data_IF_503846313861
#
_entry.id   IF_503846313861
#
_cell.length_a   1.000
_cell.length_b   1.000
_cell.length_c   1.000
_cell.angle_alpha   90.00
_cell.angle_beta   90.00
_cell.angle_gamma   90.00
#
_symmetry.space_group_name_H-M   'P 1'
#
loop_
_entity.id
_entity.type
_entity.pdbx_description
1 polymer ?
#
# COMPACT_ATOMS: atom_id res chain seq x y z
N UNK A 1 5.93 12.01 -3.92
CA UNK A 1 5.53 10.83 -3.72
C UNK A 1 5.28 9.45 -2.62
N UNK A 2 6.13 9.14 -2.26
CA UNK A 2 6.30 7.98 -1.27
C UNK A 2 6.25 8.59 -0.18
N UNK A 3 7.99 9.64 -0.19
CA UNK A 3 8.22 10.12 1.10
C UNK A 3 6.86 11.11 1.70
N UNK A 4 6.59 11.60 0.65
CA UNK A 4 5.16 12.22 1.37
C UNK A 4 4.00 11.43 1.86
N UNK A 5 3.90 10.08 1.43
CA UNK A 5 2.92 9.36 1.49
C UNK A 5 3.29 8.97 2.98
N UNK A 6 4.44 8.63 3.53
CA UNK A 6 5.60 7.82 4.64
C UNK A 6 5.18 8.94 5.32
N UNK A 7 5.25 10.49 5.06
CA UNK A 7 5.18 11.54 6.01
C UNK A 7 3.64 11.56 6.84
N UNK A 8 2.87 11.80 5.38
CA UNK A 8 1.18 11.45 5.93
C UNK A 8 0.76 10.63 6.86
N UNK A 9 1.52 9.18 6.28
CA UNK A 9 0.55 8.42 7.39
C UNK A 9 1.60 8.04 8.86
N UNK A 10 2.54 8.67 9.10
CA UNK A 10 3.49 9.43 10.48
C UNK A 10 2.07 10.24 11.11
N UNK A 11 2.19 11.43 10.45
CA UNK A 11 1.01 12.25 10.94
C UNK A 11 -0.05 11.81 11.50
N UNK A 12 -0.84 10.74 10.39
CA UNK A 12 -2.05 10.48 10.84
C UNK A 12 -2.18 9.32 12.08
N UNK A 13 -0.88 8.75 12.33
CA UNK A 13 -0.34 7.86 13.74
C UNK A 13 -0.69 8.84 14.74
N UNK A 14 0.04 9.88 14.48
CA UNK A 14 -0.22 11.50 15.67
C UNK A 14 -1.57 11.22 16.18
N UNK A 15 -1.98 12.34 14.93
CA UNK A 15 -3.44 12.43 14.78
C UNK A 15 -4.31 10.99 16.05
N UNK A 16 -4.64 10.18 15.50
CA UNK A 16 -4.91 9.37 16.11
C UNK A 16 -4.03 8.81 17.92
N UNK A 17 -2.98 9.00 17.84
CA UNK A 17 -2.77 9.01 19.49
C UNK A 17 -3.37 10.24 20.46
N UNK A 18 -3.44 11.38 19.51
CA UNK A 18 -3.70 12.70 20.31
C UNK A 18 -5.10 11.92 20.45
N UNK A 19 -6.24 11.31 19.87
CA UNK A 19 -7.62 10.77 19.58
C UNK A 19 -7.60 10.50 21.01
N UNK A 20 -7.06 9.77 20.93
CA UNK A 20 -7.13 8.26 21.82
C UNK A 20 -7.04 8.59 23.35
N UNK A 21 -6.01 9.75 23.63
CA UNK A 21 -5.96 10.25 24.61
C UNK A 21 -6.85 11.55 25.08
N UNK A 22 -7.22 11.86 24.16
CA UNK A 22 -8.89 12.93 24.13
C UNK A 22 -9.96 12.11 24.68
N UNK A 23 -9.41 10.57 24.28
CA UNK A 23 -11.10 9.75 24.55
C UNK A 23 -11.22 9.53 26.44
N UNK A 24 -9.55 8.72 26.39
CA UNK A 24 -9.33 8.90 27.96
C UNK A 24 -9.53 9.89 29.06
N UNK A 25 -9.25 11.05 28.54
CA UNK A 25 -9.95 12.05 29.60
C UNK A 25 -10.94 12.48 29.04
N UNK A 26 -11.86 11.66 28.55
CA UNK A 26 -13.56 12.52 28.75
C UNK A 26 -14.25 11.31 29.55
N UNK A 27 -13.63 9.99 29.32
CA UNK A 27 -13.94 8.79 29.92
C UNK A 27 -13.91 9.38 31.67
N UNK A 28 -12.27 9.45 31.64
CA UNK A 28 -11.86 10.08 33.27
C UNK A 28 -12.72 10.94 34.17
N UNK A 29 -13.25 12.16 32.77
CA UNK A 29 -14.29 13.44 33.39
C UNK A 29 -15.62 12.60 33.46
N UNK A 30 -16.07 11.67 32.50
CA UNK A 30 -17.23 11.35 32.66
C UNK A 30 -17.38 10.17 34.03
N UNK A 31 -16.50 9.55 34.50
CA UNK A 31 -15.93 8.73 35.86
C UNK A 31 -16.87 10.00 37.07
N UNK A 32 -15.99 11.39 37.01
CA UNK A 32 -15.59 12.14 38.10
C UNK A 32 -17.33 12.90 38.39
N UNK A 33 -17.49 13.30 36.96
CA UNK A 33 -19.14 13.74 37.07
C UNK A 33 -19.89 11.98 37.60
N UNK A 34 -19.91 10.97 37.14
CA UNK A 34 -20.83 9.84 37.99
C UNK A 34 -20.94 9.91 39.50
N UNK A 35 -19.47 10.53 39.98
CA UNK A 35 -18.96 10.36 41.42
C UNK A 35 -19.86 11.33 41.95
N UNK A 36 -20.01 12.86 41.03
CA UNK A 36 -20.32 14.19 41.80
C UNK A 36 -22.19 13.93 41.62
N UNK A 37 -22.52 12.98 41.01
CA UNK A 37 -24.06 12.80 41.05
C UNK A 37 -24.31 11.93 41.89
N UNK A 38 -23.34 10.73 42.31
CA UNK A 38 -23.52 9.96 43.56
C UNK A 38 -23.92 10.60 44.70
N UNK A 39 -22.75 11.32 44.97
CA UNK A 39 -23.04 12.49 46.43
C UNK A 39 -24.47 13.44 46.27
N UNK A 40 -24.41 13.77 44.94
CA UNK A 40 -25.92 14.56 45.29
C UNK A 40 -27.13 14.02 45.05
N UNK A 41 -27.18 12.69 45.00
CA UNK A 41 -28.19 11.79 45.32
C UNK A 41 -28.41 11.46 46.93
N UNK A 42 -27.09 10.96 47.43
CA UNK A 42 -26.84 10.99 48.63
C UNK A 42 -27.16 12.25 49.93
N UNK A 43 -26.95 13.79 48.73
CA UNK A 43 -27.64 14.50 49.60
C UNK A 43 -29.54 15.00 49.72
N UNK A 44 -29.77 14.53 48.57
CA UNK A 44 -30.74 14.41 48.58
C UNK A 44 -31.54 13.53 49.32
N UNK A 45 -31.66 12.43 49.39
CA UNK A 45 -31.43 11.43 50.60
C UNK A 45 -31.74 11.62 52.04
N UNK A 46 -30.32 12.52 52.23
CA UNK A 46 -30.35 13.40 53.24
C UNK A 46 -31.12 14.26 53.94
N UNK A 47 -31.42 15.11 52.80
CA UNK A 47 -32.68 16.40 52.94
C UNK A 47 -34.00 15.34 52.83
N UNK A 48 -34.14 14.69 52.10
CA UNK A 48 -35.74 13.63 52.09
C UNK A 48 -35.98 13.19 53.61
N UNK A 49 -34.81 13.12 54.46
CA UNK A 49 -34.76 12.43 56.10
C UNK A 49 -34.99 13.54 56.91
N UNK A 50 -34.26 14.87 57.00
CA UNK A 50 -34.51 16.25 57.48
C UNK A 50 -35.79 15.99 57.45
N UNK A 51 -36.74 16.49 55.99
CA UNK A 51 -38.12 16.70 55.95
C UNK A 51 -38.60 15.80 56.36
N UNK A 52 -38.64 14.52 56.67
CA UNK A 52 -39.14 13.47 57.51
C UNK A 52 -39.45 13.89 58.62
N UNK A 53 -38.17 14.30 59.34
CA UNK A 53 -38.04 14.45 60.91
C UNK A 53 -38.90 15.71 61.29
N UNK A 54 -38.64 16.90 60.88
CA UNK A 54 -39.49 18.18 60.54
C UNK A 54 -40.80 18.10 60.24
N UNK A 55 -40.92 17.10 59.66
CA UNK A 55 -42.66 16.74 59.40
C UNK A 55 -43.09 16.40 60.41
N UNK A 56 -42.51 15.21 61.53
CA UNK A 56 -43.09 14.99 62.54
C UNK A 56 -43.11 15.73 63.77
N UNK A 57 -41.44 16.47 63.61
CA UNK A 57 -42.18 17.60 65.20
C UNK A 57 -43.08 18.54 64.40
N UNK A 58 -43.40 18.96 63.49
CA UNK A 58 -44.70 19.72 63.22
C UNK A 58 -45.43 19.45 63.76
N UNK A 59 -46.13 18.00 63.05
CA UNK A 59 -47.05 17.25 63.55
C UNK A 59 -47.39 17.08 65.18
N UNK A 60 -46.21 16.78 65.87
CA UNK A 60 -46.14 16.70 67.52
C UNK A 60 -46.05 18.36 68.31
N UNK A 61 -46.16 19.52 67.21
CA UNK A 61 -46.17 20.51 67.96
C UNK A 61 -48.17 21.42 67.45
N UNK A 62 -48.50 20.32 67.23
CA UNK A 62 -50.38 20.64 66.71
C UNK A 62 -50.62 21.82 65.79
N UNK A 63 -51.07 22.60 66.54
CA UNK A 63 -51.99 23.88 65.60
C UNK A 63 -50.37 24.81 65.65
N UNK A 64 -49.72 24.89 66.40
CA UNK A 64 -48.33 25.88 66.10
C UNK A 64 -47.97 25.51 65.44
N UNK A 65 -47.40 24.14 64.48
CA UNK A 65 -46.90 23.59 63.85
C UNK A 65 -47.14 23.07 62.30
N UNK A 66 -48.45 23.92 62.25
CA UNK A 66 -48.91 23.75 60.82
C UNK A 66 -48.06 24.22 59.38
N UNK A 67 -47.64 25.58 59.60
CA UNK A 67 -46.96 26.26 58.92
C UNK A 67 -45.38 25.88 58.44
N UNK A 68 -44.68 24.67 59.64
CA UNK A 68 -43.51 24.18 59.40
C UNK A 68 -44.10 23.01 58.95
N UNK A 69 -44.79 22.44 59.10
CA UNK A 69 -46.10 20.71 58.20
C UNK A 69 -45.54 21.04 56.79
N UNK A 70 -46.17 22.29 56.26
CA UNK A 70 -46.31 22.51 54.64
C UNK A 70 -45.07 22.40 53.96
N UNK A 71 -44.13 23.69 54.67
CA UNK A 71 -42.75 23.51 54.34
C UNK A 71 -41.80 22.09 54.09
N UNK A 72 -41.96 21.43 55.31
CA UNK A 72 -41.41 20.22 55.32
C UNK A 72 -41.87 19.24 54.23
N UNK A 73 -42.97 18.95 53.75
CA UNK A 73 -43.48 18.34 52.99
C UNK A 73 -42.79 19.13 51.37
N UNK A 74 -43.40 20.17 51.18
CA UNK A 74 -42.57 20.52 49.96
C UNK A 74 -41.15 20.35 49.83
N UNK A 75 -40.59 20.55 50.46
CA UNK A 75 -38.69 20.18 51.18
C UNK A 75 -38.25 19.01 50.78
N UNK A 76 -39.82 18.31 51.33
CA UNK A 76 -39.51 16.61 50.86
C UNK A 76 -39.46 15.96 49.47
N UNK A 77 -40.74 16.80 48.92
CA UNK A 77 -40.99 16.65 47.46
C UNK A 77 -40.28 17.04 46.42
N UNK A 78 -39.31 18.34 46.89
CA UNK A 78 -38.02 18.62 46.20
C UNK A 78 -37.05 17.59 46.32
N UNK A 79 -36.70 17.19 47.35
CA UNK A 79 -35.82 16.20 47.43
C UNK A 79 -36.19 14.81 46.64
N UNK A 80 -37.49 14.34 46.50
CA UNK A 80 -37.47 13.38 45.87
C UNK A 80 -37.20 13.70 44.36
N UNK A 81 -37.74 14.73 43.88
CA UNK A 81 -37.39 15.28 42.87
C UNK A 81 -36.30 15.31 42.31
N UNK A 82 -34.71 15.49 42.91
CA UNK A 82 -33.36 15.96 43.13
C UNK A 82 -32.75 14.41 42.85
N UNK A 83 -33.51 13.26 44.14
CA UNK A 83 -32.67 11.98 44.14
C UNK A 83 -32.98 11.68 42.45
N UNK A 84 -34.45 11.44 41.77
CA UNK A 84 -34.86 11.01 40.73
C UNK A 84 -34.14 11.77 39.09
N UNK A 85 -33.99 12.76 39.57
CA UNK A 85 -33.03 13.88 38.17
C UNK A 85 -31.67 13.08 38.26
N UNK A 86 -30.87 13.15 39.61
CA UNK A 86 -29.75 12.42 40.02
C UNK A 86 -29.79 10.87 39.08
N UNK A 87 -30.65 9.75 39.56
CA UNK A 87 -30.67 9.03 39.11
C UNK A 87 -30.84 8.89 37.40
N UNK A 88 -31.56 9.47 37.08
CA UNK A 88 -31.41 10.10 35.25
C UNK A 88 -30.01 10.46 34.79
N UNK A 89 -29.27 11.27 35.49
CA UNK A 89 -28.22 11.86 34.79
C UNK A 89 -27.24 10.68 35.01
N UNK A 90 -27.31 9.76 36.54
CA UNK A 90 -26.54 9.20 36.67
C UNK A 90 -26.42 7.58 35.01
N UNK A 91 -27.19 7.46 35.06
CA UNK A 91 -28.08 6.69 33.59
C UNK A 91 -27.59 7.38 32.57
N UNK A 92 -27.64 8.41 31.79
CA UNK A 92 -27.07 9.01 30.77
C UNK A 92 -25.52 9.47 30.74
N UNK A 93 -24.76 9.51 32.01
CA UNK A 93 -23.70 9.89 32.39
C UNK A 93 -22.88 8.20 32.08
N UNK A 94 -23.61 7.13 32.79
CA UNK A 94 -23.16 5.58 32.35
C UNK A 94 -23.27 5.11 30.81
N UNK A 95 -24.20 5.40 30.13
CA UNK A 95 -24.64 5.10 28.69
C UNK A 95 -23.34 5.82 28.13
N UNK A 96 -22.71 6.88 28.21
CA UNK A 96 -22.00 8.41 27.82
C UNK A 96 -20.72 7.43 27.79
N UNK A 97 -20.57 7.31 29.09
CA UNK A 97 -19.54 6.20 29.37
C UNK A 97 -18.82 5.14 28.80
N UNK A 98 -19.98 4.05 27.82
CA UNK A 98 -19.89 3.05 27.40
C UNK A 98 -19.63 3.19 26.30
N UNK A 99 -19.80 4.40 25.18
CA UNK A 99 -20.11 5.03 24.04
C UNK A 99 -18.47 5.40 23.86
N UNK A 100 -18.24 6.24 24.83
CA UNK A 100 -16.76 6.65 25.03
C UNK A 100 -15.83 5.34 24.80
N UNK A 101 -15.80 4.31 25.79
CA UNK A 101 -15.42 3.45 25.58
C UNK A 101 -15.28 2.46 23.96
N UNK A 102 -16.48 2.32 23.82
CA UNK A 102 -16.80 1.90 22.11
C UNK A 102 -15.78 2.71 20.99
N UNK A 103 -16.06 4.24 21.17
CA UNK A 103 -15.36 5.12 20.42
C UNK A 103 -13.49 4.78 20.93
N UNK A 104 -13.08 4.64 21.59
CA UNK A 104 -11.63 4.41 22.00
C UNK A 104 -11.07 3.14 21.53
N UNK A 105 -11.57 2.21 20.67
CA UNK A 105 -12.02 0.51 20.71
C UNK A 105 -11.82 0.96 18.93
N UNK A 106 -12.29 1.61 18.06
CA UNK A 106 -13.01 2.09 16.79
C UNK A 106 -11.62 2.76 16.85
N UNK A 107 -11.38 3.98 17.63
CA UNK A 107 -9.80 4.91 17.43
C UNK A 107 -8.83 3.91 16.74
N UNK A 108 -8.93 3.31 17.84
CA UNK A 108 -7.78 1.73 18.28
C UNK A 108 -7.26 1.35 17.04
N UNK A 109 -8.71 0.31 16.80
CA UNK A 109 -8.45 -0.24 15.37
C UNK A 109 -7.78 0.61 13.72
N UNK A 110 -8.67 2.08 14.07
CA UNK A 110 -8.22 2.34 13.02
C UNK A 110 -6.77 3.04 13.24
N UNK A 111 -5.92 3.09 14.09
CA UNK A 111 -4.39 3.77 14.27
C UNK A 111 -3.92 1.83 13.97
N UNK A 112 -4.30 0.87 13.90
CA UNK A 112 -3.58 -0.51 14.01
C UNK A 112 -3.70 -0.48 11.62
N UNK A 113 -4.86 -0.13 11.36
CA UNK A 113 -4.85 -0.05 10.34
C UNK A 113 -3.84 0.49 10.08
N UNK A 114 -4.03 2.37 10.18
CA UNK A 114 -2.93 3.39 9.53
C UNK A 114 -1.39 2.71 9.60
N UNK A 115 -1.19 2.05 10.81
CA UNK A 115 0.25 1.06 10.66
C UNK A 115 0.64 0.12 9.73
N UNK A 116 -0.69 -1.02 9.42
CA UNK A 116 0.00 -1.70 8.19
C UNK A 116 -0.32 -0.79 7.26
N UNK A 117 -1.07 0.67 6.82
CA UNK A 117 -0.68 0.79 5.59
C UNK A 117 0.50 1.38 5.54
N UNK A 118 0.80 2.12 6.53
CA UNK A 118 2.95 2.45 6.49
C UNK A 118 3.71 1.43 6.11
N UNK A 119 3.51 -0.03 6.79
CA UNK A 119 4.27 -0.87 6.28
C UNK A 119 4.03 -1.48 4.27
N UNK A 120 2.90 -1.16 3.73
CA UNK A 120 2.58 -1.57 3.24
C UNK A 120 3.10 -0.25 1.94
N UNK A 121 3.28 1.21 2.45
CA UNK A 121 3.95 1.79 1.86
C UNK A 121 5.29 1.51 1.77
N UNK A 122 6.02 1.23 3.00
CA UNK A 122 7.15 0.84 3.07
C UNK A 122 7.78 -0.24 1.99
N UNK A 123 6.94 -1.67 1.78
CA UNK A 123 7.24 -2.23 0.85
C UNK A 123 6.94 -1.99 -0.86
N UNK A 124 6.25 -1.16 -1.14
CA UNK A 124 6.25 -0.41 -1.74
C UNK A 124 6.86 0.48 -2.78
N UNK A 125 7.33 1.02 -1.43
CA UNK A 125 9.07 1.72 -2.18
C UNK A 125 10.34 0.91 -2.45
N UNK A 126 10.30 -0.03 -1.65
CA UNK A 126 11.42 -1.04 -1.68
C UNK A 126 11.19 -1.67 -3.05
N UNK A 127 9.90 -2.05 -3.27
CA UNK A 127 9.79 -2.40 -5.06
C UNK A 127 10.03 -1.64 -6.02
N UNK A 128 9.82 -0.18 -5.53
CA UNK A 128 10.16 0.63 -6.89
C UNK A 128 11.56 1.20 -6.63
N UNK A 129 12.22 1.06 -5.73
CA UNK A 129 13.78 0.87 -5.93
C UNK A 129 13.94 -0.38 -6.36
N UNK A 130 13.66 -1.55 -6.38
CA UNK A 130 13.98 -2.52 -7.42
C UNK A 130 14.08 -2.57 -8.42
N UNK A 131 13.17 -2.03 -9.07
CA UNK A 131 12.22 -1.96 -10.21
C UNK A 131 13.05 -1.08 -10.76
N UNK A 132 13.71 0.51 -10.43
CA UNK A 132 14.63 1.08 -10.89
C UNK A 132 15.69 1.28 -11.16
N UNK A 133 16.57 -0.05 -10.23
CA UNK A 133 17.62 -0.78 -10.24
C UNK A 133 17.60 -1.73 -11.72
N UNK A 134 17.04 -2.61 -11.61
CA UNK A 134 16.63 -3.24 -12.30
C UNK A 134 16.57 -2.67 -14.27
N UNK A 135 15.78 -1.38 -14.04
CA UNK A 135 15.73 -0.93 -15.35
C UNK A 135 16.90 -0.25 -15.92
N UNK A 136 18.05 -0.27 -14.74
CA UNK A 136 19.49 0.53 -15.33
C UNK A 136 20.15 -0.48 -15.90
N UNK A 137 19.76 -1.75 -15.10
CA UNK A 137 20.65 -3.15 -15.86
C UNK A 137 19.97 -3.63 -16.87
N UNK A 138 18.67 -3.53 -17.20
CA UNK A 138 18.11 -3.77 -18.44
C UNK A 138 18.73 -2.70 -19.50
N UNK A 139 18.52 -1.33 -18.95
CA UNK A 139 19.32 -0.09 -20.17
C UNK A 139 20.61 -0.62 -20.43
N UNK A 140 21.34 -1.13 -19.74
CA UNK A 140 23.06 -1.45 -19.75
C UNK A 140 22.72 -2.45 -20.64
N UNK A 141 22.08 -3.97 -20.40
CA UNK A 141 21.84 -5.06 -21.04
C UNK A 141 21.78 -4.74 -23.03
N UNK A 142 20.81 -3.31 -22.56
CA UNK A 142 20.55 -3.17 -24.24
C UNK A 142 21.72 -2.65 -25.00
N UNK A 143 21.91 -1.89 -24.30
CA UNK A 143 23.86 -1.30 -24.77
C UNK A 143 24.72 -2.04 -25.30
N UNK A 144 24.40 -3.33 -24.72
CA UNK A 144 25.10 -4.36 -24.93
C UNK A 144 25.20 -5.11 -26.16
N UNK A 145 23.69 -5.28 -26.33
CA UNK A 145 23.26 -5.68 -27.28
C UNK A 145 22.95 -5.14 -28.74
N UNK A 146 23.19 -3.72 -28.73
CA UNK A 146 23.08 -2.94 -29.63
C UNK A 146 24.28 -3.10 -30.23
N UNK A 147 25.46 -2.71 -29.09
CA UNK A 147 26.75 -3.09 -29.40
C UNK A 147 27.26 -4.55 -30.56
N UNK A 148 26.42 -5.56 -29.99
CA UNK A 148 26.72 -7.26 -30.42
C UNK A 148 26.09 -6.95 -31.91
N UNK A 149 24.90 -6.51 -31.87
CA UNK A 149 24.17 -6.18 -33.55
C UNK A 149 24.96 -5.43 -34.50
N UNK A 150 25.67 -4.31 -33.99
CA UNK A 150 26.13 -3.63 -35.00
C UNK A 150 27.35 -4.23 -35.15
N UNK A 151 27.87 -5.48 -34.10
CA UNK A 151 29.08 -6.02 -34.66
C UNK A 151 28.52 -6.84 -35.74
N UNK A 152 27.53 -7.57 -35.26
CA UNK A 152 27.31 -8.67 -36.68
C UNK A 152 26.83 -8.25 -37.69
N UNK A 153 26.12 -6.93 -37.93
CA UNK A 153 25.86 -6.13 -38.84
C UNK A 153 27.06 -6.18 -39.93
N UNK A 154 28.55 -5.39 -38.98
CA UNK A 154 29.43 -5.43 -39.74
C UNK A 154 30.37 -6.92 -40.46
N UNK A 155 30.25 -7.71 -39.53
CA UNK A 155 30.99 -9.23 -40.10
C UNK A 155 30.01 -9.45 -41.04
N UNK A 156 28.32 -9.38 -41.21
CA UNK A 156 27.39 -10.08 -42.55
C UNK A 156 28.07 -9.12 -43.62
N UNK A 157 28.56 -7.78 -43.45
CA UNK A 157 28.52 -7.36 -44.83
C UNK A 157 30.03 -7.83 -44.87
N UNK A 158 30.88 -7.85 -44.30
CA UNK A 158 32.46 -8.23 -45.03
C UNK A 158 31.90 -10.00 -45.05
N UNK A 159 31.46 -10.65 -45.10
CA UNK A 159 31.15 -12.32 -45.12
C UNK A 159 30.40 -11.85 -46.90
N UNK A 160 29.31 -10.62 -47.23
CA UNK A 160 28.51 -10.58 -48.18
C UNK A 160 30.03 -10.35 -49.69
N UNK A 161 31.28 -9.22 -49.04
CA UNK A 161 32.39 -8.72 -49.42
C UNK A 161 32.97 -9.92 -50.10
N UNK A 162 33.53 -10.78 -49.09
CA UNK A 162 34.34 -11.95 -49.33
C UNK A 162 33.60 -12.75 -50.35
N UNK A 163 32.45 -13.05 -50.40
CA UNK A 163 31.92 -13.86 -51.04
C UNK A 163 31.88 -13.52 -52.82
N UNK A 164 31.33 -11.94 -52.94
CA UNK A 164 31.77 -11.53 -53.95
C UNK A 164 33.14 -11.48 -54.60
N UNK A 165 33.99 -11.18 -53.99
CA UNK A 165 35.74 -11.57 -54.13
C UNK A 165 36.28 -13.03 -54.29
N UNK A 166 35.95 -13.77 -53.59
CA UNK A 166 35.72 -15.30 -53.80
C UNK A 166 35.03 -15.81 -55.39
N UNK A 167 33.87 -15.27 -55.67
CA UNK A 167 33.29 -15.59 -56.86
C UNK A 167 33.75 -14.94 -57.93
N UNK A 168 34.55 -13.49 -57.66
CA UNK A 168 35.45 -13.13 -58.71
C UNK A 168 37.00 -14.17 -58.88
N UNK A 169 37.38 -14.29 -57.91
CA UNK A 169 38.39 -15.00 -58.23
C UNK A 169 38.18 -16.60 -58.39
N UNK A 170 37.19 -17.09 -58.48
CA UNK A 170 36.32 -18.64 -59.10
C UNK A 170 36.13 -18.27 -60.45
N UNK A 171 35.81 -17.39 -60.83
CA UNK A 171 35.34 -17.10 -62.56
C UNK A 171 37.29 -16.56 -63.47
N UNK A 172 37.40 -15.95 -62.46
CA UNK A 172 39.52 -15.73 -63.05
C UNK A 172 39.96 -16.95 -62.81
N UNK A 173 40.11 -17.85 -62.37
CA UNK A 173 40.50 -19.13 -62.40
C UNK A 173 39.78 -20.69 -63.38
N UNK A 174 38.33 -19.78 -63.74
CA UNK A 174 37.81 -20.48 -64.60
C UNK A 174 37.96 -20.55 -66.05
N UNK A 175 38.34 -19.11 -66.15
CA UNK A 175 38.80 -18.52 -67.35
C UNK A 175 40.29 -18.90 -67.52
N UNK A 176 41.41 -18.91 -66.78
CA UNK A 176 42.66 -19.41 -66.70
C UNK A 176 42.86 -21.09 -66.84
N UNK A 177 41.58 -21.65 -66.55
CA UNK A 177 42.04 -23.35 -66.95
C UNK A 177 41.34 -23.62 -67.72
N UNK A 178 40.53 -22.69 -68.39
CA UNK A 178 40.37 -22.73 -70.18
C UNK A 178 41.00 -22.36 -71.25
N UNK A 179 41.95 -21.34 -70.96
CA UNK A 179 43.01 -21.02 -71.37
C UNK A 179 43.49 -21.79 -71.09
N UNK A 180 44.22 -22.25 -70.64
CA UNK A 180 45.12 -23.54 -70.65
C UNK A 180 45.20 -24.98 -70.80
N UNK A 181 43.61 -25.24 -71.35
CA UNK A 181 42.77 -26.55 -71.80
C UNK A 181 43.03 -25.81 -73.33
N UNK A 182 42.98 -24.59 -74.08
CA UNK A 182 43.05 -24.40 -74.72
C UNK A 182 44.57 -24.41 -75.65
N UNK A 183 45.50 -24.27 -74.83
CA UNK A 183 46.53 -24.19 -74.90
C UNK A 183 47.64 -25.76 -74.92
N UNK A 184 46.99 -26.55 -74.47
CA UNK A 184 47.00 -28.12 -74.40
C UNK A 184 46.55 -28.28 -74.92
N UNK A 185 45.36 -28.04 -76.34
CA UNK A 185 44.70 -28.51 -77.46
C UNK A 185 45.78 -28.43 -78.61
N UNK A 186 46.56 -27.40 -78.21
CA UNK A 186 47.42 -27.69 -79.83
C UNK A 186 48.71 -27.88 -79.74
N UNK A 187 48.87 -28.78 -78.51
CA UNK A 187 50.38 -29.60 -78.36
C UNK A 187 49.42 -30.83 -79.21
N UNK A 188 50.40 -31.05 -80.66
CA UNK A 188 50.21 -31.95 -81.25
C UNK A 188 51.77 -33.09 -80.90
N UNK A 189 51.05 -34.04 -80.04
CA UNK A 189 52.06 -35.41 -79.76
C UNK A 189 52.14 -35.81 -81.03
N UNK A 190 53.61 -36.03 -81.10
CA UNK A 190 54.29 -37.04 -82.27
C UNK A 190 53.37 -38.55 -82.21
N UNK A 191 52.46 -38.74 -82.85
CA UNK A 191 51.77 -39.96 -82.44
C UNK A 191 50.33 -40.30 -83.06
N UNK A 192 49.77 -38.80 -83.97
CA UNK A 192 48.52 -39.21 -84.86
C UNK A 192 48.87 -38.88 -86.07
N UNK A 193 49.38 -39.48 -87.11
CA UNK A 193 49.91 -39.38 -88.64
C UNK A 193 50.20 -41.03 -88.82
N UNK A 194 49.07 -42.03 -88.50
CA UNK A 194 49.12 -43.34 -89.55
C UNK A 194 47.99 -43.68 -89.40
N UNK A 195 47.34 -44.20 -91.15
CA UNK A 195 46.57 -44.55 -91.20
C UNK A 195 45.21 -44.80 -91.02
N UNK A 196 43.86 -44.48 -91.44
CA UNK A 196 43.37 -45.77 -92.66
C UNK A 196 43.06 -45.26 -94.18
N UNK A 197 43.99 -45.53 -95.16
CA UNK A 197 43.93 -46.01 -96.30
C UNK A 197 42.81 -45.49 -96.63
N UNK A 198 41.90 -45.04 -98.07
CA UNK A 198 41.24 -44.97 -99.39
C UNK A 198 41.65 -46.84 -99.49
N UNK A 199 40.02 -47.07 -99.91
CA UNK A 199 39.92 -48.36 -100.91
C UNK A 199 38.84 -47.93 -102.02
N UNK A 200 39.16 -47.43 -102.94
CA UNK A 200 38.85 -47.41 -104.31
C UNK A 200 38.51 -49.35 -104.73
N UNK A 201 37.51 -49.42 -105.02
CA UNK A 201 37.36 -51.11 -106.42
C UNK A 201 35.88 -50.85 -106.68
N UNK A 202 36.06 -50.68 -108.12
CA UNK A 202 34.99 -50.39 -109.09
C UNK A 202 34.96 -52.38 -109.24
N UNK A 203 33.28 -52.30 -109.07
CA UNK A 203 32.98 -52.95 -110.70
C UNK A 203 31.54 -52.87 -110.40
#
# INVERSE_FOLDING_TARGET
>A
MVAETKASAGKSGEIVRNAVTAMGRIEDSSNRIGQIISVIDEIAFQTNLLALNAGVEAARAGEAGRGFAVVAQEVRELAQRSANAAKEIKELISRSATEVEGGVALVRSTGEALLEIEALVNQVNDHVASIATAAREQSTGLNEINGSVNHMDQMTQQNAAMVEETTAASRTLADESTQLKTLLANFRLRGEQTAVTRYTRAA
#
